data_IF_906472751764
#
_entry.id   IF_906472751764
#
_cell.length_a   1.000
_cell.length_b   1.000
_cell.length_c   1.000
_cell.angle_alpha   90.00
_cell.angle_beta   90.00
_cell.angle_gamma   90.00
#
_symmetry.space_group_name_H-M   'P 1'
#
loop_
_entity.id
_entity.type
_entity.pdbx_description
1 polymer ?
#
# COMPACT_ATOMS: atom_id res chain seq x y z
N UNK A 1 -10.37 -42.65 18.91
CA UNK A 1 -9.18 -42.10 17.67
C UNK A 1 -8.54 -40.95 18.64
N UNK A 2 -7.70 -40.09 18.90
CA UNK A 2 -7.35 -39.11 19.83
C UNK A 2 -7.78 -37.77 19.23
N UNK A 3 -8.96 -37.35 20.09
CA UNK A 3 -9.12 -35.60 19.61
C UNK A 3 -8.29 -35.36 20.22
N UNK A 4 -8.22 -33.67 19.60
CA UNK A 4 -7.37 -32.72 20.25
C UNK A 4 -8.47 -31.71 20.72
N UNK A 5 -7.81 -31.42 22.04
CA UNK A 5 -8.55 -30.73 22.76
C UNK A 5 -8.40 -28.96 22.13
N UNK A 6 -9.54 -28.08 22.22
CA UNK A 6 -9.93 -26.91 21.69
C UNK A 6 -8.62 -26.24 22.06
N UNK A 7 -7.95 -25.99 22.98
CA UNK A 7 -6.96 -25.20 23.15
C UNK A 7 -5.75 -25.44 22.44
N UNK A 8 -5.43 -26.93 21.79
CA UNK A 8 -4.67 -26.87 20.87
C UNK A 8 -4.90 -26.92 19.18
N UNK A 9 -6.20 -26.71 19.35
CA UNK A 9 -6.70 -26.50 17.61
C UNK A 9 -5.79 -25.24 17.23
N UNK A 10 -5.37 -24.80 16.22
CA UNK A 10 -4.94 -23.72 15.60
C UNK A 10 -6.23 -22.72 14.88
N UNK A 11 -6.57 -21.43 15.83
CA UNK A 11 -7.79 -20.76 15.24
C UNK A 11 -7.18 -19.33 14.40
N UNK A 12 -6.06 -19.41 14.41
CA UNK A 12 -5.27 -18.04 14.18
C UNK A 12 -5.11 -16.43 14.39
N UNK A 13 -4.37 -15.96 14.08
CA UNK A 13 -4.34 -14.89 14.82
C UNK A 13 -5.16 -13.30 14.11
N UNK A 14 -5.05 -12.85 15.46
CA UNK A 14 -6.07 -11.27 15.13
C UNK A 14 -5.46 -10.24 14.41
N UNK A 15 -4.20 -10.55 13.67
CA UNK A 15 -3.45 -10.32 12.97
C UNK A 15 -3.09 -10.62 12.50
N UNK A 16 -3.32 -10.65 10.36
CA UNK A 16 -2.36 -11.52 9.52
C UNK A 16 -1.30 -11.52 9.12
N UNK A 17 -0.68 -10.03 9.51
CA UNK A 17 0.60 -10.57 9.45
C UNK A 17 1.73 -10.69 10.29
N UNK A 18 0.90 -10.57 11.97
CA UNK A 18 1.19 -11.98 12.98
C UNK A 18 1.37 -13.02 12.77
N UNK A 19 0.45 -13.53 12.23
CA UNK A 19 0.05 -14.77 11.78
C UNK A 19 1.04 -15.12 10.71
N UNK A 20 1.68 -14.64 9.52
CA UNK A 20 2.05 -14.99 8.51
C UNK A 20 3.73 -15.04 8.93
N UNK A 21 4.39 -14.01 10.02
CA UNK A 21 5.71 -14.22 10.32
C UNK A 21 5.84 -14.78 11.22
N UNK A 22 5.03 -15.76 12.32
CA UNK A 22 4.78 -17.25 12.96
C UNK A 22 4.95 -18.25 12.68
N UNK A 23 3.69 -18.02 11.24
CA UNK A 23 3.96 -19.82 10.85
C UNK A 23 4.01 -20.06 9.06
N UNK A 24 5.00 -19.48 8.82
CA UNK A 24 5.09 -18.80 7.33
C UNK A 24 4.43 -19.05 6.94
N UNK A 25 4.73 -18.77 4.94
CA UNK A 25 4.29 -18.61 3.95
C UNK A 25 3.25 -20.00 3.57
N UNK A 26 4.06 -21.04 3.69
CA UNK A 26 2.84 -22.36 3.42
C UNK A 26 2.12 -22.30 4.25
N UNK A 27 2.29 -22.58 5.57
CA UNK A 27 1.04 -22.55 6.53
C UNK A 27 0.22 -21.59 6.27
N UNK A 28 0.15 -20.47 5.66
CA UNK A 28 -0.84 -19.41 5.89
C UNK A 28 -1.50 -19.79 4.33
N UNK A 29 -0.79 -20.11 3.25
CA UNK A 29 -1.66 -20.31 1.82
C UNK A 29 -2.06 -21.48 2.35
N UNK A 30 -1.74 -22.93 2.76
CA UNK A 30 -2.74 -24.29 2.95
C UNK A 30 -3.80 -23.38 3.70
N UNK A 31 -3.84 -22.85 4.94
CA UNK A 31 -5.19 -22.15 5.45
C UNK A 31 -5.91 -21.44 4.96
N UNK A 32 -4.99 -20.73 3.98
CA UNK A 32 -6.25 -19.59 3.14
C UNK A 32 -7.45 -19.63 2.25
N UNK A 33 -8.67 -19.38 3.26
CA UNK A 33 -9.87 -19.59 2.69
C UNK A 33 -9.94 -18.37 1.68
N UNK A 34 -10.12 -18.97 0.17
CA UNK A 34 -10.45 -18.18 -1.01
C UNK A 34 -12.00 -17.53 -0.55
N UNK A 35 -12.20 -16.11 -0.81
CA UNK A 35 -13.80 -15.78 -0.69
C UNK A 35 -15.10 -16.21 -1.78
N UNK A 36 -15.89 -16.12 -1.49
CA UNK A 36 -16.24 -16.46 -2.57
C UNK A 36 -16.93 -16.23 -3.46
N UNK A 37 -16.80 -14.73 -3.93
CA UNK A 37 -16.70 -13.31 -5.14
C UNK A 37 -15.36 -13.01 -5.36
N UNK A 38 -14.38 -13.31 -4.66
CA UNK A 38 -12.51 -13.04 -5.02
C UNK A 38 -12.13 -14.04 -5.96
N UNK A 39 -11.87 -12.93 -7.90
CA UNK A 39 -11.39 -13.65 -8.62
C UNK A 39 -9.84 -13.23 -8.42
N UNK A 40 -8.67 -13.88 -7.43
CA UNK A 40 -7.40 -13.04 -7.03
C UNK A 40 -6.61 -13.06 -8.77
N UNK A 41 -7.03 -13.51 -9.72
CA UNK A 41 -6.50 -13.21 -10.97
C UNK A 41 -6.61 -12.01 -11.45
N UNK A 42 -8.01 -11.08 -11.14
CA UNK A 42 -8.04 -9.42 -11.25
C UNK A 42 -7.15 -9.00 -10.44
N UNK A 43 -6.55 -9.16 -8.85
CA UNK A 43 -5.70 -8.60 -8.35
C UNK A 43 -4.03 -8.50 -9.24
N UNK A 44 -3.59 -9.78 -9.62
CA UNK A 44 -2.72 -10.24 -10.38
C UNK A 44 -2.42 -9.84 -11.61
N UNK A 45 -3.31 -9.23 -12.13
CA UNK A 45 -3.66 -8.91 -13.62
C UNK A 45 -3.61 -6.92 -13.80
N UNK A 46 -4.08 -6.42 -12.26
CA UNK A 46 -4.29 -5.02 -12.23
C UNK A 46 -5.50 -4.51 -12.44
N UNK A 47 -6.53 -5.34 -12.96
CA UNK A 47 -8.11 -4.94 -12.85
C UNK A 47 -9.00 -4.72 -11.56
N UNK A 48 -8.82 -5.21 -10.89
CA UNK A 48 -8.88 -4.94 -9.16
C UNK A 48 -7.18 -4.68 -8.69
N UNK A 49 -7.84 -3.41 -7.69
CA UNK A 49 -6.40 -2.85 -7.35
C UNK A 49 -7.07 -2.20 -5.59
N UNK A 50 -8.23 -1.85 -5.25
CA UNK A 50 -8.35 -1.79 -3.96
C UNK A 50 -9.81 -2.81 -3.71
N UNK A 51 -9.34 -3.26 -2.16
CA UNK A 51 -9.88 -4.42 -1.43
C UNK A 51 -10.34 -3.57 -0.37
N UNK A 52 -11.97 -3.48 -0.51
CA UNK A 52 -12.70 -2.88 0.65
C UNK A 52 -13.22 -4.00 1.63
N UNK A 53 -13.45 -3.56 2.94
CA UNK A 53 -14.21 -4.57 3.76
C UNK A 53 -13.67 -3.79 5.35
N UNK A 54 -14.83 -4.44 6.18
CA UNK A 54 -14.99 -4.62 7.24
C UNK A 54 -13.25 -4.07 8.44
N UNK A 55 -12.92 -4.10 9.21
CA UNK A 55 -12.62 -4.60 10.16
C UNK A 55 -12.21 -6.00 10.60
N UNK A 56 -11.09 -6.70 10.60
CA UNK A 56 -10.54 -8.05 10.50
C UNK A 56 -11.94 -9.02 9.78
N UNK A 57 -12.25 -8.62 8.35
CA UNK A 57 -12.55 -9.52 6.94
C UNK A 57 -11.40 -9.78 6.58
N UNK A 58 -9.66 -10.13 7.32
CA UNK A 58 -8.79 -10.56 6.61
C UNK A 58 -8.36 -10.04 5.30
N UNK A 59 -8.64 -8.55 5.34
CA UNK A 59 -7.29 -7.91 4.35
C UNK A 59 -6.33 -8.00 3.84
N UNK A 60 -5.73 -7.67 5.17
CA UNK A 60 -3.96 -8.44 5.30
C UNK A 60 -3.83 -9.63 4.84
N UNK A 61 -4.46 -11.01 5.45
CA UNK A 61 -4.20 -12.06 5.23
C UNK A 61 -3.81 -12.48 3.31
N UNK A 62 -5.18 -11.62 3.04
CA UNK A 62 -5.53 -11.69 1.34
C UNK A 62 -4.12 -11.23 0.77
N UNK A 63 -3.33 -9.98 1.07
CA UNK A 63 -2.89 -9.28 0.56
C UNK A 63 -1.28 -10.25 0.86
N UNK A 64 -1.74 -10.51 2.07
CA UNK A 64 0.04 -11.68 2.25
C UNK A 64 -0.26 -13.04 1.44
N UNK A 65 -1.41 -13.25 1.00
CA UNK A 65 -1.72 -14.47 0.52
C UNK A 65 -0.90 -14.57 -0.69
N UNK A 66 -1.44 -13.18 -1.49
CA UNK A 66 -1.64 -13.04 -2.96
C UNK A 66 0.15 -12.41 -3.09
N UNK A 67 0.72 -11.97 -2.27
CA UNK A 67 2.82 -11.46 -2.06
C UNK A 67 2.88 -12.96 -1.81
N UNK A 68 2.67 -13.77 -1.62
CA UNK A 68 2.99 -15.47 -1.46
C UNK A 68 2.78 -16.58 -2.92
N UNK A 69 2.06 -15.94 -3.33
CA UNK A 69 1.74 -16.84 -4.92
C UNK A 69 2.67 -16.03 -5.79
N UNK A 70 2.83 -14.53 -5.98
CA UNK A 70 3.85 -13.57 -6.30
C UNK A 70 5.23 -14.66 -6.08
N UNK A 71 5.56 -14.87 -4.66
CA UNK A 71 6.74 -15.24 -4.73
C UNK A 71 7.48 -16.56 -4.92
N UNK A 72 6.43 -17.18 -5.53
CA UNK A 72 7.08 -18.61 -6.25
C UNK A 72 7.05 -18.38 -7.76
N UNK A 73 7.27 -17.42 -8.30
CA UNK A 73 8.17 -17.00 -9.64
C UNK A 73 9.20 -15.51 -8.96
N UNK A 74 9.51 -15.83 -7.97
CA UNK A 74 10.65 -14.77 -7.57
C UNK A 74 11.48 -14.10 -8.41
N UNK A 75 11.68 -14.99 -9.61
CA UNK A 75 13.29 -13.98 -10.84
C UNK A 75 12.20 -13.37 -11.32
N UNK A 76 11.37 -13.48 -11.41
CA UNK A 76 10.82 -12.91 -12.40
C UNK A 76 9.39 -11.78 -11.65
N UNK A 77 9.15 -11.78 -10.54
CA UNK A 77 8.14 -10.78 -9.93
C UNK A 77 8.10 -10.58 -8.49
N UNK A 78 8.23 -9.42 -7.91
CA UNK A 78 8.53 -8.83 -6.99
C UNK A 78 7.63 -8.18 -6.33
N UNK A 79 8.07 -7.82 -4.99
CA UNK A 79 6.82 -7.55 -3.98
C UNK A 79 7.36 -7.07 -2.97
N UNK A 80 6.69 -5.23 -2.61
CA UNK A 80 6.91 -4.28 -1.57
C UNK A 80 5.47 -3.80 -1.26
N UNK A 81 6.07 -3.92 0.35
CA UNK A 81 4.66 -3.88 1.36
C UNK A 81 4.76 -2.66 2.26
N UNK A 82 3.85 -2.02 2.41
CA UNK A 82 3.81 -0.66 2.69
C UNK A 82 2.70 -0.87 3.70
N UNK A 83 3.16 -0.29 4.91
CA UNK A 83 1.95 -0.56 6.21
C UNK A 83 1.61 0.90 6.34
N UNK A 84 0.41 1.79 6.47
CA UNK A 84 0.61 3.11 6.30
C UNK A 84 0.51 3.36 7.83
N UNK A 85 0.15 2.60 8.76
CA UNK A 85 -0.08 2.90 10.77
C UNK A 85 1.68 2.57 11.22
N UNK A 86 2.21 1.50 10.35
CA UNK A 86 3.30 2.07 10.93
C UNK A 86 4.96 2.35 10.58
N UNK A 87 4.83 2.06 8.97
CA UNK A 87 5.74 3.37 8.20
C UNK A 87 5.79 4.54 7.71
N UNK A 88 4.26 4.93 8.17
CA UNK A 88 4.38 6.62 7.96
C UNK A 88 4.11 7.10 9.34
N UNK A 89 4.60 7.82 9.82
CA UNK A 89 4.68 8.03 11.04
C UNK A 89 4.81 9.33 10.96
N UNK A 90 3.79 10.16 12.12
CA UNK A 90 3.52 11.21 12.95
C UNK A 90 4.23 12.43 11.64
N UNK A 91 5.07 12.42 11.87
CA UNK A 91 6.30 13.93 11.69
C UNK A 91 6.04 13.75 9.57
N UNK A 92 6.16 12.51 9.45
CA UNK A 92 6.08 12.07 7.70
C UNK A 92 4.60 12.63 7.11
N UNK A 93 3.41 12.28 8.38
CA UNK A 93 2.30 12.73 7.73
C UNK A 93 1.88 14.40 7.18
N UNK A 94 2.57 14.90 8.64
CA UNK A 94 2.79 16.46 8.51
C UNK A 94 4.15 17.15 7.25
N UNK A 95 4.90 16.33 7.30
CA UNK A 95 5.53 16.30 5.60
C UNK A 95 4.99 16.32 4.65
N UNK A 96 4.53 15.60 4.67
CA UNK A 96 3.22 15.44 3.40
C UNK A 96 2.53 16.70 2.99
N UNK A 97 1.35 16.98 4.42
CA UNK A 97 0.56 18.81 4.14
C UNK A 97 1.56 19.39 3.95
N UNK A 98 3.06 19.99 4.33
CA UNK A 98 3.78 20.91 3.78
C UNK A 98 3.97 20.70 2.33
N UNK A 99 4.49 19.38 2.22
CA UNK A 99 4.67 19.91 0.85
C UNK A 99 3.36 20.07 -0.63
N UNK A 100 2.09 19.77 0.03
CA UNK A 100 1.16 19.90 -1.26
C UNK A 100 0.38 21.64 -0.66
N UNK A 101 1.24 22.57 0.24
CA UNK A 101 0.88 24.00 0.32
C UNK A 101 1.62 24.95 -0.40
N UNK A 102 0.81 25.14 -1.45
CA UNK A 102 1.34 26.48 -2.33
C UNK A 102 2.14 26.96 -2.00
N UNK A 103 3.07 27.99 -2.56
CA UNK A 103 4.44 28.92 -1.81
C UNK A 103 3.48 30.09 -1.60
N UNK A 104 3.02 30.35 -0.35
CA UNK A 104 2.73 31.09 0.28
C UNK A 104 3.65 32.48 0.37
N UNK A 105 3.46 33.54 0.12
CA UNK A 105 4.98 35.27 0.26
C UNK A 105 5.10 34.92 1.33
N UNK A 106 5.93 35.41 2.02
CA UNK A 106 6.73 35.92 3.21
C UNK A 106 6.31 35.99 4.43
N UNK A 107 5.14 35.60 4.75
CA UNK A 107 4.42 35.95 6.30
C UNK A 107 4.08 35.01 6.98
N UNK A 108 4.52 35.04 8.40
CA UNK A 108 4.01 33.76 9.07
C UNK A 108 2.91 33.54 8.93
N UNK A 109 2.55 32.26 8.72
CA UNK A 109 1.73 31.25 8.82
C UNK A 109 2.24 30.91 10.29
N UNK A 110 1.73 31.42 10.91
CA UNK A 110 1.68 31.07 12.85
C UNK A 110 0.37 29.78 11.95
N UNK A 111 1.04 28.57 12.98
CA UNK A 111 0.15 27.57 12.96
C UNK A 111 -1.18 27.30 12.99
N UNK A 112 -2.23 28.62 13.78
CA UNK A 112 -3.55 28.92 14.11
C UNK A 112 -4.56 29.22 12.66
N UNK A 113 -4.02 29.34 11.62
CA UNK A 113 -4.40 30.19 10.56
C UNK A 113 -4.58 29.64 9.27
N UNK A 114 -4.08 28.18 8.96
CA UNK A 114 -4.47 27.43 7.36
C UNK A 114 -5.71 27.35 7.75
N UNK A 115 -6.33 28.30 6.24
CA UNK A 115 -7.47 28.18 6.06
C UNK A 115 -8.28 27.08 5.78
N UNK A 116 -9.58 26.62 6.57
CA UNK A 116 -10.30 25.35 6.03
C UNK A 116 -10.71 25.06 4.84
N UNK A 117 -9.97 25.62 4.14
CA UNK A 117 -11.22 25.62 2.97
C UNK A 117 -10.47 25.58 1.29
N UNK A 118 -8.83 25.56 1.65
CA UNK A 118 -7.58 25.23 1.10
C UNK A 118 -7.81 23.51 1.11
N UNK A 119 -8.37 23.08 0.01
CA UNK A 119 -8.14 21.53 -0.33
C UNK A 119 -6.67 21.19 -0.63
N UNK A 120 -5.76 20.49 0.25
CA UNK A 120 -4.81 20.03 0.06
C UNK A 120 -4.49 19.11 -0.65
N UNK A 121 -3.75 19.17 -1.60
CA UNK A 121 -3.87 17.91 -2.69
C UNK A 121 -2.27 17.76 -2.35
N UNK A 122 -2.50 16.41 -1.52
CA UNK A 122 -1.05 15.47 -1.49
C UNK A 122 -0.99 14.44 -2.38
N UNK A 123 -1.37 14.14 -3.95
CA UNK A 123 -1.71 13.43 -4.56
C UNK A 123 -0.14 13.19 -5.26
N UNK A 124 0.51 14.42 -5.72
CA UNK A 124 1.87 14.28 -6.34
C UNK A 124 2.92 14.08 -5.16
N UNK A 125 2.64 14.62 -3.79
CA UNK A 125 3.48 13.85 -2.76
C UNK A 125 3.72 12.41 -2.59
N UNK A 126 2.19 12.14 -2.75
CA UNK A 126 2.12 10.49 -2.68
C UNK A 126 2.83 9.90 -3.97
N UNK A 127 2.41 10.44 -5.41
CA UNK A 127 3.27 9.63 -6.57
C UNK A 127 4.60 10.24 -6.26
N UNK A 128 5.41 10.57 -6.26
CA UNK A 128 6.56 10.83 -5.73
C UNK A 128 7.14 9.81 -4.52
N UNK A 129 6.57 9.28 -3.26
CA UNK A 129 6.89 8.61 -2.67
C UNK A 129 6.56 6.44 -3.29
N UNK A 130 5.25 6.95 -3.62
CA UNK A 130 4.78 5.65 -4.52
C UNK A 130 6.07 4.95 -5.16
N UNK A 131 6.87 5.78 -6.34
CA UNK A 131 7.91 5.37 -7.46
C UNK A 131 9.42 5.93 -6.73
N UNK A 132 9.45 6.34 -5.33
CA UNK A 132 10.82 6.30 -4.58
C UNK A 132 10.46 4.83 -4.38
N UNK A 133 9.64 3.76 -3.69
CA UNK A 133 9.34 2.99 -3.01
C UNK A 133 9.66 2.26 -4.00
N UNK A 134 8.63 2.13 -4.98
CA UNK A 134 8.88 1.23 -6.59
C UNK A 134 10.72 1.15 -6.70
N UNK A 135 11.07 2.27 -7.08
CA UNK A 135 12.38 2.07 -7.49
C UNK A 135 13.54 1.58 -7.01
N UNK A 136 12.94 2.04 -5.21
CA UNK A 136 14.25 1.41 -3.98
C UNK A 136 14.16 0.19 -4.69
N UNK A 137 12.73 -0.41 -4.83
CA UNK A 137 13.00 -2.27 -4.41
C UNK A 137 14.15 -2.48 -5.53
N UNK A 138 13.45 -2.14 -6.71
CA UNK A 138 14.13 -2.22 -8.14
C UNK A 138 15.47 -2.52 -8.23
N UNK A 139 16.02 -1.01 -7.59
CA UNK A 139 17.38 -0.69 -7.34
C UNK A 139 18.42 -2.10 -6.70
N UNK A 140 17.63 -2.68 -5.34
CA UNK A 140 18.39 -3.50 -4.77
C UNK A 140 18.08 -5.17 -5.62
N UNK A 141 17.91 -4.99 -6.67
CA UNK A 141 17.69 -6.57 -7.05
C UNK A 141 18.10 -6.10 -9.05
N UNK A 142 18.51 -7.53 -9.29
CA UNK A 142 18.94 -7.01 -10.98
C UNK A 142 17.26 -7.47 -11.46
N UNK A 143 16.37 -6.83 -11.60
CA UNK A 143 14.88 -6.99 -12.12
C UNK A 143 14.78 -6.65 -12.97
N UNK A 144 13.91 -7.38 -14.15
CA UNK A 144 13.98 -6.59 -15.53
C UNK A 144 12.36 -6.17 -15.79
N UNK A 145 12.31 -5.15 -14.60
CA UNK A 145 10.59 -4.62 -14.57
C UNK A 145 11.05 -3.14 -15.39
N UNK A 146 12.10 -2.82 -15.46
CA UNK A 146 12.52 -1.27 -16.43
C UNK A 146 13.88 -1.66 -17.11
N UNK A 147 14.11 -1.10 -18.43
CA UNK A 147 15.56 -0.78 -18.57
C UNK A 147 16.44 -0.42 -17.91
N UNK A 148 17.55 -0.71 -17.91
CA UNK A 148 18.70 0.55 -17.02
C UNK A 148 19.42 1.51 -18.34
N UNK A 149 18.58 1.97 -19.08
CA UNK A 149 18.93 3.00 -19.69
C UNK A 149 19.44 4.06 -18.75
N UNK A 150 19.33 5.47 -19.77
CA UNK A 150 19.74 6.54 -19.16
C UNK A 150 18.51 7.43 -18.92
N UNK A 151 17.22 6.96 -19.14
CA UNK A 151 16.09 7.77 -18.08
C UNK A 151 15.84 6.86 -16.58
N UNK A 152 16.46 5.82 -16.41
CA UNK A 152 16.36 4.58 -15.33
C UNK A 152 17.11 5.32 -14.43
N UNK A 153 18.83 5.51 -14.94
CA UNK A 153 19.74 6.66 -14.16
C UNK A 153 19.54 8.01 -14.03
N UNK A 154 18.51 8.79 -14.90
CA UNK A 154 18.30 10.20 -14.36
C UNK A 154 17.24 10.03 -13.34
N UNK A 155 16.53 9.18 -13.18
CA UNK A 155 15.31 9.38 -12.25
C UNK A 155 16.36 8.49 -11.01
N UNK A 156 16.57 7.35 -10.79
CA UNK A 156 17.22 7.01 -9.41
C UNK A 156 18.15 8.20 -9.48
N UNK A 157 19.07 9.28 -10.27
CA UNK A 157 19.76 9.98 -9.75
C UNK A 157 19.02 11.49 -8.99
N UNK A 158 17.90 11.67 -9.72
CA UNK A 158 17.46 13.14 -9.34
C UNK A 158 16.47 12.22 -7.72
N UNK A 159 16.19 10.94 -7.16
CA UNK A 159 15.45 10.28 -6.24
C UNK A 159 16.42 10.43 -5.11
N UNK A 160 17.98 9.97 -5.61
CA UNK A 160 18.87 10.01 -4.50
C UNK A 160 19.00 11.55 -4.19
N UNK A 161 19.16 12.23 -4.82
CA UNK A 161 19.47 13.70 -5.07
C UNK A 161 19.10 14.74 -3.83
N UNK A 162 17.19 13.91 -4.21
CA UNK A 162 16.74 15.18 -3.22
C UNK A 162 15.92 14.40 -1.95
N UNK A 163 16.43 13.07 -1.92
CA UNK A 163 15.87 12.24 -0.53
C UNK A 163 17.12 12.07 0.24
N UNK A 164 18.57 12.65 -0.41
CA UNK A 164 19.86 12.60 0.09
C UNK A 164 19.80 11.34 0.92
N UNK A 165 19.74 10.15 0.41
CA UNK A 165 19.58 8.78 1.22
C UNK A 165 20.85 7.79 0.74
N UNK A 166 21.98 8.39 0.68
CA UNK A 166 23.52 7.67 0.08
C UNK A 166 23.29 6.05 1.54
N UNK A 167 23.07 6.63 2.27
CA UNK A 167 23.72 5.53 3.37
C UNK A 167 22.05 4.39 4.28
N UNK A 168 20.75 5.30 3.54
CA UNK A 168 19.47 4.94 4.53
C UNK A 168 19.29 3.24 3.57
N UNK A 169 19.02 2.23 4.49
CA UNK A 169 18.98 0.79 3.88
C UNK A 169 17.60 0.40 3.88
N UNK A 170 16.90 1.53 4.69
CA UNK A 170 14.93 1.03 4.16
C UNK A 170 14.53 2.40 3.63
N UNK A 171 13.71 1.95 2.91
CA UNK A 171 13.18 2.33 1.42
C UNK A 171 12.02 2.89 1.97
N UNK A 172 11.50 2.25 3.05
CA UNK A 172 9.86 3.02 3.57
C UNK A 172 10.41 4.35 4.22
N UNK A 173 11.43 4.23 5.31
CA UNK A 173 11.83 5.36 5.74
C UNK A 173 11.59 6.55 4.75
N UNK A 174 11.35 8.14 5.27
CA UNK A 174 11.32 9.45 4.64
C UNK A 174 10.53 9.12 3.33
N UNK A 175 9.60 9.54 3.57
CA UNK A 175 8.21 9.55 2.66
C UNK A 175 8.60 10.78 1.47
N UNK A 176 8.89 12.09 2.25
CA UNK A 176 9.44 13.18 1.52
C UNK A 176 10.60 13.45 1.70
N UNK A 177 11.28 13.86 1.33
CA UNK A 177 12.26 14.70 1.05
C UNK A 177 12.54 16.09 2.02
N UNK A 178 13.47 16.55 2.55
CA UNK A 178 13.20 17.63 3.62
C UNK A 178 12.48 18.90 2.48
N UNK A 179 11.24 19.12 3.13
CA UNK A 179 10.86 19.88 2.58
C UNK A 179 10.95 21.24 3.52
N UNK A 180 11.47 22.24 3.18
CA UNK A 180 11.59 24.13 4.04
C UNK A 180 10.74 24.31 3.28
N UNK A 181 9.57 24.97 3.67
CA UNK A 181 8.35 26.22 3.05
C UNK A 181 8.26 25.93 1.28
N UNK A 182 7.85 24.40 1.42
CA UNK A 182 7.51 24.53 0.24
C UNK A 182 8.50 23.69 -0.85
N UNK A 183 9.89 24.20 -0.62
CA UNK A 183 10.92 23.79 -1.16
C UNK A 183 12.18 22.56 -0.94
N UNK A 184 12.42 22.04 -1.45
CA UNK A 184 13.31 20.56 -1.51
C UNK A 184 15.06 21.27 -1.85
N UNK A 185 15.65 21.02 -0.63
CA UNK A 185 17.04 21.90 -0.78
C UNK A 185 17.92 20.53 -2.28
N UNK A 186 18.41 21.16 -3.03
CA UNK A 186 19.30 20.06 -4.22
C UNK A 186 19.74 21.17 -4.86
N UNK A 187 21.46 20.45 -4.99
CA UNK A 187 22.60 21.55 -5.51
C UNK A 187 22.44 21.49 -7.11
N UNK A 188 22.87 22.86 -7.28
CA UNK A 188 23.00 23.27 -8.72
C UNK A 188 23.93 21.86 -9.45
N UNK A 189 25.29 21.45 -8.69
CA UNK A 189 26.01 20.44 -9.50
C UNK A 189 24.71 19.17 -9.60
N UNK A 190 23.91 18.70 -9.03
CA UNK A 190 22.77 17.69 -9.23
C UNK A 190 22.38 17.80 -10.53
N UNK A 191 21.62 18.97 -10.58
CA UNK A 191 20.75 19.70 -11.40
C UNK A 191 21.41 19.39 -12.99
N UNK A 192 22.27 20.17 -13.02
CA UNK A 192 23.27 20.21 -14.08
C UNK A 192 23.87 19.02 -14.21
N UNK A 193 24.13 17.71 -13.62
CA UNK A 193 24.82 16.81 -14.34
C UNK A 193 23.62 16.01 -14.45
N UNK A 194 22.16 15.91 -13.91
CA UNK A 194 21.20 15.57 -14.57
C UNK A 194 21.03 15.52 -15.73
N UNK A 195 21.32 16.83 -16.21
CA UNK A 195 20.88 17.59 -17.55
C UNK A 195 18.85 18.02 -17.06
N UNK A 196 18.76 18.68 -16.19
CA UNK A 196 17.42 18.95 -15.63
C UNK A 196 17.07 20.36 -15.82
N UNK A 197 15.68 20.66 -16.27
CA UNK A 197 15.55 22.03 -16.23
C UNK A 197 14.36 22.22 -15.46
N UNK A 198 14.94 23.06 -14.17
CA UNK A 198 14.54 23.31 -12.87
C UNK A 198 14.39 25.14 -12.65
N UNK A 199 13.37 25.28 -12.53
CA UNK A 199 12.99 26.67 -11.47
C UNK A 199 13.69 26.87 -10.10
N UNK A 200 14.85 27.70 -10.07
CA UNK A 200 15.08 27.75 -8.49
C UNK A 200 14.61 29.14 -7.62
N UNK A 201 14.24 28.91 -6.93
CA UNK A 201 13.26 29.41 -5.73
C UNK A 201 14.10 30.64 -4.94
N UNK A 202 15.88 30.81 -5.35
CA UNK A 202 16.49 31.78 -5.18
C UNK A 202 17.58 32.24 -6.05
N UNK A 203 18.39 33.03 -6.10
CA UNK A 203 19.84 32.93 -6.35
C UNK A 203 20.84 32.29 -6.37
N UNK A 204 21.05 31.87 -4.92
CA UNK A 204 21.86 30.80 -4.37
C UNK A 204 21.59 29.55 -4.78
N UNK A 205 20.73 29.17 -6.01
CA UNK A 205 20.28 27.97 -6.71
C UNK A 205 20.40 26.43 -5.47
N UNK A 206 19.59 26.44 -4.27
CA UNK A 206 19.93 25.90 -3.55
C UNK A 206 18.72 25.07 -3.07
N UNK A 207 17.45 25.46 -3.48
CA UNK A 207 16.18 25.11 -3.45
C UNK A 207 15.37 25.15 -4.65
N UNK A 208 14.18 24.03 -4.81
CA UNK A 208 13.28 24.11 -5.91
C UNK A 208 12.04 24.00 -5.28
N UNK A 209 11.12 24.19 -5.52
CA UNK A 209 9.75 24.02 -5.46
C UNK A 209 9.19 22.72 -5.55
N UNK A 210 9.11 21.81 -4.79
CA UNK A 210 8.40 20.36 -4.51
C UNK A 210 7.92 20.32 -5.66
N UNK A 211 6.99 20.36 -5.93
CA UNK A 211 5.86 20.41 -7.24
C UNK A 211 6.88 20.71 -8.45
N UNK A 212 7.80 21.47 -8.88
CA UNK A 212 8.64 20.92 -10.09
C UNK A 212 9.34 20.01 -9.97
N UNK A 213 10.13 19.28 -9.05
CA UNK A 213 10.89 18.40 -8.95
C UNK A 213 9.64 17.20 -8.55
N UNK A 214 8.56 17.15 -8.22
CA UNK A 214 7.89 15.96 -8.17
C UNK A 214 7.39 15.98 -9.61
N UNK A 215 6.86 17.23 -10.26
CA UNK A 215 6.12 16.65 -11.76
C UNK A 215 7.53 15.67 -12.47
N UNK A 216 8.45 16.56 -12.16
CA UNK A 216 10.00 15.69 -13.28
C UNK A 216 9.90 14.46 -12.64
N UNK A 217 10.35 14.21 -11.40
CA UNK A 217 10.13 12.65 -10.59
C UNK A 217 8.84 11.94 -11.14
N UNK A 218 7.71 12.39 -11.99
CA UNK A 218 6.54 11.18 -12.45
C UNK A 218 6.85 11.88 -13.91
N UNK A 219 7.18 12.42 -14.86
CA UNK A 219 7.82 12.62 -15.72
C UNK A 219 8.74 11.53 -16.61
N UNK A 220 9.46 11.66 -15.63
CA UNK A 220 10.97 10.31 -15.86
C UNK A 220 10.13 9.14 -15.90
N UNK A 221 9.68 9.06 -14.69
CA UNK A 221 8.67 7.73 -14.49
C UNK A 221 7.99 7.08 -15.64
N UNK A 222 6.98 8.21 -16.03
CA UNK A 222 6.16 7.90 -16.79
C UNK A 222 7.14 7.77 -18.52
N UNK A 223 8.29 7.71 -18.36
CA UNK A 223 9.36 7.46 -19.60
C UNK A 223 9.70 6.43 -19.95
N UNK A 224 9.95 5.65 -18.43
CA UNK A 224 10.66 4.54 -18.54
C UNK A 224 10.43 3.40 -19.70
N UNK A 225 11.54 3.11 -19.99
CA UNK A 225 10.58 1.30 -21.25
C UNK A 225 11.00 0.57 -20.46
N UNK A 226 9.55 0.10 -20.32
CA UNK A 226 9.13 -1.33 -19.66
C UNK A 226 10.13 -3.08 -20.11
N UNK A 227 9.93 -3.29 -19.13
CA UNK A 227 10.42 -5.04 -19.69
C UNK A 227 9.25 -5.79 -18.87
N UNK A 228 9.68 -7.37 -19.45
CA UNK A 228 8.38 -8.14 -18.76
C UNK A 228 8.42 -8.83 -17.34
N UNK A 229 9.51 -8.25 -16.67
CA UNK A 229 9.53 -8.89 -15.13
C UNK A 229 8.49 -7.35 -14.34
N UNK A 230 7.19 -8.40 -13.70
CA UNK A 230 6.59 -7.61 -12.60
C UNK A 230 6.86 -7.25 -11.50
N UNK A 231 6.48 -6.08 -10.57
CA UNK A 231 5.96 -5.71 -9.45
C UNK A 231 4.91 -5.42 -8.58
N UNK A 232 4.52 -5.89 -7.86
CA UNK A 232 3.21 -5.41 -6.99
C UNK A 232 4.28 -4.73 -5.63
N UNK A 233 2.97 -3.43 -5.74
CA UNK A 233 3.01 -2.81 -4.24
C UNK A 233 1.91 -3.00 -3.61
N UNK A 234 1.67 -3.22 -2.51
CA UNK A 234 0.78 -3.61 -1.09
C UNK A 234 1.15 -2.55 -0.64
N UNK A 235 0.02 -1.83 -0.30
CA UNK A 235 -0.71 -0.46 0.85
C UNK A 235 -1.70 -0.69 1.97
N UNK A 236 -1.40 -1.33 2.89
CA UNK A 236 -2.45 -1.67 4.04
C UNK A 236 -2.09 -0.65 5.08
N UNK A 237 -3.00 -0.97 6.02
CA UNK A 237 -3.39 -0.50 7.53
C UNK A 237 -3.60 1.33 7.31
N UNK A 238 -4.68 1.10 6.20
CA UNK A 238 -5.01 2.37 5.97
C UNK A 238 -5.67 3.04 7.47
N UNK A 239 -5.62 3.50 8.51
CA UNK A 239 -7.00 3.81 9.73
C UNK A 239 -6.20 5.51 9.85
N UNK A 240 -7.87 5.73 10.18
CA UNK A 240 -7.54 7.05 10.50
C UNK A 240 -7.00 7.50 12.35
N UNK A 241 -6.72 8.12 12.50
CA UNK A 241 -6.45 8.62 14.59
C UNK A 241 -7.89 8.68 15.03
N UNK A 242 -7.90 8.13 15.81
CA UNK A 242 -9.13 7.76 16.87
C UNK A 242 -9.68 8.76 17.54
N UNK A 243 -9.32 10.02 16.95
CA UNK A 243 -10.15 11.32 18.27
C UNK A 243 -10.36 12.56 16.80
N UNK A 244 -11.26 13.17 16.53
CA UNK A 244 -12.11 14.17 15.75
C UNK A 244 -11.55 14.98 16.21
N UNK A 245 -10.35 15.07 15.84
CA UNK A 245 -9.25 16.41 15.97
C UNK A 245 -8.89 16.94 14.42
N UNK A 246 -7.57 17.97 14.74
CA UNK A 246 -6.84 18.13 13.46
C UNK A 246 -6.18 17.40 12.54
N UNK A 247 -5.56 16.28 13.72
CA UNK A 247 -5.09 15.18 13.22
C UNK A 247 -5.79 14.22 12.24
N UNK A 248 -6.91 13.81 12.61
CA UNK A 248 -8.06 12.96 11.91
C UNK A 248 -8.23 13.66 10.93
N UNK A 249 -9.03 15.18 10.62
CA UNK A 249 -9.00 15.18 9.15
C UNK A 249 -7.61 15.55 8.69
N UNK A 250 -7.05 15.54 9.00
CA UNK A 250 -5.68 15.81 7.76
C UNK A 250 -5.49 14.29 7.35
N UNK A 251 -5.66 13.52 8.18
CA UNK A 251 -5.42 11.45 8.05
C UNK A 251 -6.24 11.40 6.92
N UNK A 252 -8.07 11.50 7.18
CA UNK A 252 -8.55 11.88 6.11
C UNK A 252 -8.30 12.24 4.99
N UNK A 253 -7.39 13.37 4.76
CA UNK A 253 -7.36 14.40 3.35
C UNK A 253 -6.41 13.36 2.65
N UNK A 254 -5.12 12.67 3.59
CA UNK A 254 -3.44 11.99 3.44
C UNK A 254 -3.95 10.81 2.45
N UNK A 255 -5.42 9.80 3.30
CA UNK A 255 -6.00 8.46 2.56
C UNK A 255 -6.65 9.17 1.43
N UNK A 256 -7.34 9.92 1.58
CA UNK A 256 -7.97 10.26 0.15
C UNK A 256 -6.88 10.33 -0.66
N UNK A 257 -5.84 11.45 -0.71
CA UNK A 257 -4.91 11.64 -1.67
C UNK A 257 -4.08 10.37 -2.32
N UNK A 258 -3.65 9.49 -0.94
CA UNK A 258 -3.22 8.13 -1.67
C UNK A 258 -4.42 7.22 -2.14
N UNK A 259 -5.23 7.21 -2.05
CA UNK A 259 -6.19 6.34 -3.00
C UNK A 259 -6.03 7.30 -4.67
N UNK A 260 -6.45 8.26 -4.99
CA UNK A 260 -5.93 8.69 -5.91
C UNK A 260 -4.72 8.93 -6.77
N UNK A 261 -3.71 8.98 -5.66
CA UNK A 261 -2.56 8.97 -6.02
C UNK A 261 -1.94 6.83 -6.49
N UNK A 262 -2.75 6.00 -5.96
CA UNK A 262 -2.51 4.33 -6.38
C UNK A 262 -3.48 4.65 -7.80
N UNK A 263 -4.70 5.26 -7.67
CA UNK A 263 -5.02 5.30 -9.14
C UNK A 263 -4.47 5.62 -10.39
N UNK A 264 -3.82 6.70 -10.26
CA UNK A 264 -3.03 7.15 -11.17
C UNK A 264 -1.49 6.30 -11.44
N UNK A 265 -0.87 5.97 -10.22
CA UNK A 265 0.07 4.99 -10.76
C UNK A 265 -0.11 4.20 -11.30
N UNK A 266 -1.47 3.10 -11.38
CA UNK A 266 -2.05 2.39 -12.18
C UNK A 266 -2.48 2.84 -13.51
N UNK A 267 -2.71 3.62 -13.52
CA UNK A 267 -3.31 3.95 -15.16
C UNK A 267 -2.24 4.67 -15.69
N UNK A 268 -0.73 5.10 -15.45
CA UNK A 268 0.63 5.67 -16.14
C UNK A 268 0.67 3.76 -16.89
N UNK A 269 0.86 3.01 -15.37
CA UNK A 269 1.22 1.46 -15.54
C UNK A 269 0.70 1.16 -17.05
N UNK A 270 -0.65 1.42 -17.11
CA UNK A 270 -1.91 1.05 -18.00
C UNK A 270 -1.26 1.26 -19.54
N UNK A 271 -1.21 2.64 -19.28
CA UNK A 271 -0.78 3.82 -20.30
C UNK A 271 0.65 3.62 -21.00
N UNK A 272 1.20 3.45 -20.17
CA UNK A 272 2.53 3.03 -21.35
C UNK A 272 2.94 1.36 -21.08
N UNK A 273 2.31 0.60 -20.82
CA UNK A 273 3.16 -1.20 -20.61
C UNK A 273 3.75 -1.81 -19.89
N UNK A 274 3.31 -0.70 -18.40
CA UNK A 274 4.34 -1.41 -17.54
C UNK A 274 3.31 -2.59 -16.55
N UNK A 275 4.35 -3.32 -16.15
CA UNK A 275 3.95 -4.28 -15.23
C UNK A 275 4.21 -3.71 -13.84
N UNK A 276 3.67 -2.80 -13.35
CA UNK A 276 3.94 -2.29 -12.03
C UNK A 276 2.56 -2.63 -11.25
N UNK A 277 1.91 -2.98 -10.12
CA UNK A 277 0.74 -3.24 -9.77
C UNK A 277 0.70 -2.59 -8.29
N UNK A 278 -0.44 -1.61 -7.66
CA UNK A 278 -0.40 -0.86 -7.11
C UNK A 278 -1.57 -1.69 -6.02
N UNK A 279 -1.66 -2.53 -5.43
CA UNK A 279 -3.16 -2.89 -4.33
C UNK A 279 -2.87 -2.09 -3.18
N UNK A 280 -4.38 -2.02 -2.81
CA UNK A 280 -4.56 -1.26 -1.53
C UNK A 280 -5.83 -1.81 -0.77
N UNK A 281 -5.38 -1.99 0.45
CA UNK A 281 -6.42 -2.51 1.44
C UNK A 281 -7.15 -1.29 2.29
N UNK A 282 -8.55 -0.98 1.69
CA UNK A 282 -9.57 0.07 2.25
C UNK A 282 -10.75 -0.48 3.81
N UNK A 283 -10.39 0.25 4.78
CA UNK A 283 -11.55 -0.31 5.59
C UNK A 283 -12.64 0.50 5.56
N UNK A 284 -13.93 -0.48 5.40
CA UNK A 284 -14.97 0.55 5.15
C UNK A 284 -15.46 2.02 5.91
N UNK A 285 -15.01 1.76 7.09
CA UNK A 285 -14.94 2.90 8.37
C UNK A 285 -14.32 4.05 7.36
N UNK A 286 -13.04 3.70 7.01
CA UNK A 286 -12.55 4.83 6.58
C UNK A 286 -12.85 5.30 5.25
N UNK A 287 -13.70 4.33 4.42
CA UNK A 287 -13.86 4.82 3.15
C UNK A 287 -15.42 5.69 3.60
N UNK A 288 -15.92 5.38 4.47
CA UNK A 288 -17.55 6.30 4.65
C UNK A 288 -16.71 7.53 5.39
N UNK A 289 -15.59 7.59 6.07
CA UNK A 289 -15.86 8.79 6.59
C UNK A 289 -15.02 9.94 5.74
N UNK A 290 -14.23 9.40 4.62
CA UNK A 290 -13.69 10.15 3.13
C UNK A 290 -15.19 10.30 2.33
N UNK A 291 -15.89 9.22 2.10
CA UNK A 291 -16.99 10.30 1.45
C UNK A 291 -17.97 10.64 2.31
N UNK A 292 -18.23 10.81 3.35
CA UNK A 292 -19.23 11.87 4.36
C UNK A 292 -18.81 12.91 4.13
N UNK A 293 -17.09 13.31 4.47
CA UNK A 293 -17.26 14.46 4.14
C UNK A 293 -17.24 15.50 2.71
N UNK A 294 -17.61 14.85 1.54
CA UNK A 294 -17.74 15.05 0.16
C UNK A 294 -16.41 14.70 -0.91
N UNK A 295 -15.88 14.03 -0.66
CA UNK A 295 -14.49 13.60 -0.97
C UNK A 295 -14.99 12.73 -2.17
N UNK A 296 -14.72 12.74 -3.26
CA UNK A 296 -15.00 12.07 -4.25
C UNK A 296 -14.15 10.78 -4.20
N UNK A 297 -14.06 9.45 -3.75
CA UNK A 297 -13.41 8.46 -4.12
C UNK A 297 -14.59 7.23 -4.51
N UNK A 298 -15.97 7.43 -4.62
CA UNK A 298 -16.80 6.47 -5.13
C UNK A 298 -16.31 6.06 -6.52
N UNK A 299 -15.88 6.22 -7.53
CA UNK A 299 -15.69 5.97 -8.94
C UNK A 299 -14.80 4.85 -8.62
N UNK A 300 -13.33 5.53 -8.68
CA UNK A 300 -12.08 4.21 -8.12
C UNK A 300 -12.47 3.23 -7.80
N UNK A 301 -13.29 3.21 -6.46
CA UNK A 301 -13.67 2.07 -5.85
C UNK A 301 -14.42 1.16 -6.11
N UNK A 302 -15.44 1.69 -6.93
CA UNK A 302 -16.51 1.17 -7.71
C UNK A 302 -15.68 0.61 -8.93
N UNK A 303 -15.26 1.44 -9.95
CA UNK A 303 -14.71 0.52 -11.00
C UNK A 303 -13.43 -0.33 -10.45
N UNK A 304 -13.03 -0.20 -9.99
CA UNK A 304 -11.15 -1.37 -9.69
C UNK A 304 -11.38 -2.09 -8.18
N UNK A 305 -12.47 -1.42 -7.88
CA UNK A 305 -11.98 -2.45 -6.06
C UNK A 305 -13.10 -3.40 -5.79
N UNK A 306 -12.85 -4.46 -5.17
CA UNK A 306 -13.75 -5.66 -4.39
C UNK A 306 -13.83 -5.53 -2.79
N UNK A 307 -15.51 -5.82 -2.61
CA UNK A 307 -15.49 -6.04 -1.28
C UNK A 307 -15.63 -6.80 -0.98
N UNK A 308 -14.90 -7.58 0.14
CA UNK A 308 -14.46 -8.64 1.09
C UNK A 308 -15.85 -8.21 2.59
N UNK A 309 -16.49 -9.34 1.77
CA UNK A 309 -17.81 -9.40 2.69
C UNK A 309 -18.41 -10.71 3.28
N UNK A 310 -18.39 -11.26 4.32
CA UNK A 310 -18.84 -12.91 4.97
C UNK A 310 -19.93 -12.95 5.29
N UNK A 311 -21.08 -12.21 5.29
CA UNK A 311 -22.17 -12.41 5.15
C UNK A 311 -23.12 -13.13 4.29
N UNK A 312 -22.98 -14.31 4.60
CA UNK A 312 -24.26 -14.84 3.57
C UNK A 312 -25.37 -14.60 4.22
N UNK A 313 -26.56 -14.48 3.28
CA UNK A 313 -28.06 -14.06 2.91
C UNK A 313 -28.52 -15.83 3.09
N UNK A 314 -29.37 -16.58 3.69
CA UNK A 314 -29.97 -17.37 3.87
C UNK A 314 -28.89 -18.89 3.27
N UNK A 315 -29.30 -20.08 3.20
CA UNK A 315 -28.40 -21.05 3.18
C UNK A 315 -28.48 -22.30 4.39
N UNK A 316 -27.50 -22.82 4.27
CA UNK A 316 -26.77 -24.13 5.49
C UNK A 316 -26.28 -23.13 6.13
N UNK A 317 -26.33 -22.92 7.26
CA UNK A 317 -25.06 -22.83 8.39
C UNK A 317 -23.85 -22.77 8.07
N UNK A 318 -23.75 -25.39 8.04
CA UNK A 318 -22.88 -25.07 7.89
C UNK A 318 -21.94 -25.48 6.60
N UNK A 319 -22.73 -24.43 5.78
CA UNK A 319 -22.21 -23.64 4.56
C UNK A 319 -21.46 -22.64 4.26
N UNK A 320 -21.26 -22.11 5.14
CA UNK A 320 -20.87 -20.83 5.58
C UNK A 320 -20.03 -20.50 5.21
N UNK A 321 -19.28 -19.70 4.89
CA UNK A 321 -18.22 -19.43 4.25
C UNK A 321 -17.11 -19.65 5.52
N UNK A 322 -17.18 -18.53 6.68
CA UNK A 322 -16.87 -18.46 8.02
C UNK A 322 -15.88 -19.67 8.72
N UNK A 323 -17.17 -20.42 8.39
CA UNK A 323 -17.08 -22.15 9.52
C UNK A 323 -16.46 -23.04 8.88
N UNK A 324 -16.69 -23.11 7.36
CA UNK A 324 -15.18 -23.76 5.95
C UNK A 324 -14.16 -23.50 6.52
N UNK A 325 -13.87 -22.00 6.57
CA UNK A 325 -12.26 -21.61 6.94
C UNK A 325 -12.11 -22.53 8.46
N UNK A 326 -12.74 -22.13 9.49
CA UNK A 326 -12.78 -23.19 10.81
C UNK A 326 -12.69 -24.04 10.71
N UNK A 327 -13.41 -24.87 9.90
CA UNK A 327 -13.11 -26.67 9.85
C UNK A 327 -12.11 -26.44 8.65
N UNK A 328 -10.84 -25.86 8.44
CA UNK A 328 -10.36 -26.11 7.40
C UNK A 328 -8.55 -25.88 8.23
N UNK A 329 -9.03 -24.65 9.32
CA UNK A 329 -8.01 -24.88 10.59
C UNK A 329 -7.87 -25.53 11.56
N UNK A 330 -9.11 -26.31 11.60
CA UNK A 330 -9.10 -27.33 12.67
C UNK A 330 -8.75 -28.80 11.92
N UNK A 331 -8.69 -29.07 11.28
CA UNK A 331 -8.34 -30.33 10.15
C UNK A 331 -6.78 -30.17 9.64
N UNK A 332 -6.39 -29.07 9.78
CA UNK A 332 -4.83 -28.69 9.98
C UNK A 332 -4.20 -29.43 10.81
N UNK A 333 -4.85 -28.37 11.89
CA UNK A 333 -4.28 -28.62 13.52
C UNK A 333 -4.25 -30.36 13.85
N UNK A 334 -5.09 -31.26 13.36
CA UNK A 334 -5.62 -32.80 13.20
C UNK A 334 -4.30 -33.13 12.42
N UNK A 335 -4.09 -32.55 11.28
CA UNK A 335 -2.95 -33.38 10.49
C UNK A 335 -1.31 -33.14 11.06
N UNK A 336 -0.93 -31.62 11.39
CA UNK A 336 0.09 -31.21 12.06
C UNK A 336 0.30 -32.13 13.55
N UNK A 337 -0.51 -32.50 14.05
CA UNK A 337 -0.62 -33.72 15.18
C UNK A 337 -0.51 -34.94 14.86
N UNK A 338 -0.55 -35.24 13.55
CA UNK A 338 -0.46 -36.95 12.80
C UNK A 338 -2.07 -37.56 13.37
N UNK A 339 -2.55 -36.87 13.59
CA UNK A 339 -4.56 -37.63 13.39
C UNK A 339 -4.78 -37.27 12.08
N UNK A 340 -6.00 -38.12 11.86
CA UNK A 340 -6.89 -38.40 10.40
C UNK A 340 -7.88 -36.64 10.48
N UNK A 341 -8.12 -36.19 9.57
CA UNK A 341 -8.46 -35.02 9.37
C UNK A 341 -10.48 -35.12 9.94
N UNK A 342 -10.71 -34.55 10.66
CA UNK A 342 -12.22 -34.52 11.21
C UNK A 342 -13.78 -34.24 9.68
N UNK A 343 -14.06 -34.59 8.98
CA UNK A 343 -15.11 -34.08 8.34
C UNK A 343 -15.39 -33.50 8.72
N UNK A 344 -16.67 -33.48 10.01
CA UNK A 344 -17.27 -32.94 10.25
C UNK A 344 -16.68 -32.29 11.79
N UNK A 345 -16.44 -31.09 11.99
CA UNK A 345 -16.11 -29.83 13.11
C UNK A 345 -16.84 -29.91 14.25
N UNK A 346 -17.97 -30.34 13.69
CA UNK A 346 -19.45 -29.65 14.56
C UNK A 346 -19.52 -30.74 15.25
N UNK A 347 -19.74 -32.02 14.97
CA UNK A 347 -20.20 -33.03 15.52
C UNK A 347 -18.79 -33.60 16.90
N UNK A 348 -17.77 -33.41 16.25
CA UNK A 348 -16.43 -33.82 17.09
C UNK A 348 -16.05 -32.76 17.99
N UNK A 349 -16.27 -31.19 17.71
CA UNK A 349 -15.19 -30.31 18.72
C UNK A 349 -16.84 -29.52 19.68
N UNK A 350 -17.83 -29.77 18.95
CA UNK A 350 -18.93 -28.67 19.60
C UNK A 350 -20.45 -29.65 19.87
N UNK A 351 -20.65 -30.77 19.41
CA UNK A 351 -21.48 -31.42 20.50
C UNK A 351 -21.75 -32.48 21.11
N UNK A 352 -21.95 -32.30 22.05
CA UNK A 352 -21.86 -33.35 23.09
C UNK A 352 -22.23 -34.79 22.70
N UNK A 353 -21.36 -35.84 23.40
CA UNK A 353 -21.80 -36.84 22.80
C UNK A 353 -23.65 -37.41 23.65
#
# INVERSE_FOLDING_TARGET
MGQLKLKDLYIGKTDGYNEFLEYGSDVCRNLFFEYPNLDISKLLDGSVYYICGDKGTGKTMLLKYVESLIADNSDTNFSQFIRFKKDVDEDQRNQLKRAALPQAPFEEIIESEIPTDTTIDCVLAWQVYLIKVTVNRLKATECGVFERNDTWSKLCSLLDAIYNDKNDTNPLKKILPKIKKGNVEITAASVAKLNLDLEWTDDSKKAVPFVNVGKKVVDLYSSLTPCENRIYVFVDELELSLKKTKKYERDITLIRDLIFAVQYMNEISKLNGYNVFLITAIRNEVYQHVKSKGLEINKPIHDFGIQIDWRQKGGNIQEHPLLKMLARRFQYSEEYHGLTPTPNIYSNYFLPE
#
